data_IF_806315068885
#
_entry.id   IF_806315068885
#
_cell.length_a   1.000
_cell.length_b   1.000
_cell.length_c   1.000
_cell.angle_alpha   90.00
_cell.angle_beta   90.00
_cell.angle_gamma   90.00
#
_symmetry.space_group_name_H-M   'P 1'
#
loop_
_entity.id
_entity.type
_entity.pdbx_description
1 polymer ?
#
# COMPACT_ATOMS: atom_id res chain seq x y z
N UNK A 1 -41.95 14.80 3.75
CA UNK A 1 -41.14 15.72 3.64
C UNK A 1 -39.93 15.50 4.75
N UNK A 2 -38.62 15.17 3.99
CA UNK A 2 -37.57 14.86 5.29
C UNK A 2 -36.97 15.92 5.43
N UNK A 3 -36.86 16.11 7.06
CA UNK A 3 -36.53 17.60 7.74
C UNK A 3 -35.32 17.27 8.09
N UNK A 4 -34.22 18.07 7.33
CA UNK A 4 -32.83 18.34 7.91
C UNK A 4 -32.79 18.87 9.15
N UNK A 5 -32.28 17.98 10.34
CA UNK A 5 -32.02 18.16 11.44
C UNK A 5 -31.15 18.93 11.54
N UNK A 6 -30.42 19.71 10.58
CA UNK A 6 -29.18 20.99 11.22
C UNK A 6 -27.96 20.39 11.99
N UNK A 7 -27.88 18.77 11.89
CA UNK A 7 -26.51 18.28 12.75
C UNK A 7 -25.20 17.95 12.19
N UNK A 8 -24.27 18.64 12.82
CA UNK A 8 -23.14 18.80 12.02
C UNK A 8 -22.77 20.03 11.26
N UNK A 9 -21.69 20.18 10.36
CA UNK A 9 -21.04 21.06 9.90
C UNK A 9 -20.42 20.55 8.53
N UNK A 10 -19.66 21.33 7.62
CA UNK A 10 -18.75 21.50 6.46
C UNK A 10 -17.40 20.82 7.04
N UNK A 11 -16.80 20.36 6.82
CA UNK A 11 -15.56 19.95 7.33
C UNK A 11 -14.73 21.42 6.31
N UNK A 12 -13.82 21.80 7.11
CA UNK A 12 -12.51 22.66 6.61
C UNK A 12 -12.21 21.65 6.29
N UNK A 13 -11.32 22.63 4.88
CA UNK A 13 -9.98 21.87 4.06
C UNK A 13 -9.06 21.26 4.66
N UNK A 14 -8.51 21.88 5.93
CA UNK A 14 -7.43 21.13 6.74
C UNK A 14 -8.07 19.64 6.93
N UNK A 15 -9.01 19.68 7.30
CA UNK A 15 -9.69 18.21 8.51
C UNK A 15 -9.59 17.78 7.16
N UNK A 16 -10.66 17.86 5.88
CA UNK A 16 -10.19 16.82 4.71
C UNK A 16 -8.81 16.66 4.74
N UNK A 17 -7.84 17.16 4.37
CA UNK A 17 -6.30 16.94 3.92
C UNK A 17 -5.57 16.34 4.90
N UNK A 18 -6.33 16.07 6.22
CA UNK A 18 -5.46 14.86 7.14
C UNK A 18 -6.26 13.75 7.18
N UNK A 19 -7.50 13.49 6.25
CA UNK A 19 -7.57 11.94 5.91
C UNK A 19 -7.87 11.74 4.51
N UNK A 20 -7.30 12.53 3.59
CA UNK A 20 -7.72 12.84 2.28
C UNK A 20 -5.78 11.90 2.01
N UNK A 21 -5.55 10.55 2.69
CA UNK A 21 -4.04 10.34 2.23
C UNK A 21 -4.15 9.43 1.68
N UNK A 22 -5.23 8.85 1.01
CA UNK A 22 -4.98 7.37 0.14
C UNK A 22 -4.57 7.85 -0.89
N UNK A 23 -3.89 6.82 -1.40
CA UNK A 23 -3.44 6.41 -3.29
C UNK A 23 -3.98 5.47 -4.04
N UNK A 24 -4.45 5.90 -4.84
CA UNK A 24 -4.87 4.88 -5.71
C UNK A 24 -4.23 4.17 -6.93
N UNK A 25 -4.71 2.79 -6.96
CA UNK A 25 -3.69 2.02 -8.54
C UNK A 25 -4.01 3.02 -9.73
N UNK A 26 -4.69 4.23 -10.35
CA UNK A 26 -3.88 5.25 -11.21
C UNK A 26 -3.04 5.99 -10.60
N UNK A 27 -2.20 5.84 -9.45
CA UNK A 27 -1.38 6.91 -9.26
C UNK A 27 -2.10 8.11 -8.68
N UNK A 28 -3.46 8.82 -8.92
CA UNK A 28 -4.33 9.79 -7.88
C UNK A 28 -4.10 9.23 -6.24
N UNK A 29 -3.38 10.77 -5.93
CA UNK A 29 -3.36 10.77 -4.71
C UNK A 29 -1.71 10.58 -3.99
N UNK A 30 -0.55 10.17 -5.22
CA UNK A 30 0.34 10.43 -4.69
C UNK A 30 1.06 11.65 -4.40
N UNK A 31 1.88 11.79 -3.49
CA UNK A 31 2.30 13.11 -2.86
C UNK A 31 3.73 12.99 -4.03
N UNK A 32 4.06 14.74 -4.60
CA UNK A 32 5.34 14.46 -5.47
C UNK A 32 6.45 14.31 -4.25
N UNK A 33 7.35 13.04 -4.93
CA UNK A 33 8.77 12.59 -4.39
C UNK A 33 9.44 11.60 -5.26
N UNK A 34 10.36 11.02 -4.60
CA UNK A 34 11.49 9.89 -4.74
C UNK A 34 12.16 9.58 -3.77
N UNK A 35 12.84 8.36 -4.27
CA UNK A 35 13.67 7.40 -3.47
C UNK A 35 14.15 6.38 -4.28
N UNK A 36 15.56 6.20 -4.04
CA UNK A 36 16.30 5.05 -4.54
C UNK A 36 15.77 3.84 -3.65
N UNK A 37 16.94 2.58 -4.69
CA UNK A 37 16.53 1.25 -3.68
C UNK A 37 18.18 1.55 -2.56
N UNK A 38 19.09 2.24 -3.00
CA UNK A 38 20.35 2.37 -1.86
C UNK A 38 19.94 2.73 -0.65
N UNK A 39 19.18 4.43 -1.10
CA UNK A 39 18.90 4.92 -0.02
C UNK A 39 17.86 4.03 0.86
N UNK A 40 16.55 3.44 0.33
CA UNK A 40 15.45 2.65 0.94
C UNK A 40 16.08 1.17 1.47
N UNK A 41 17.46 0.89 1.53
CA UNK A 41 18.02 0.18 1.93
C UNK A 41 18.70 0.32 3.33
N UNK A 42 19.12 1.43 3.27
CA UNK A 42 19.39 1.88 4.77
C UNK A 42 18.51 2.45 5.74
N UNK A 43 17.51 2.81 5.28
CA UNK A 43 16.02 3.10 5.97
C UNK A 43 15.19 2.32 6.48
N UNK A 44 15.18 1.31 5.59
CA UNK A 44 14.58 0.06 5.81
C UNK A 44 15.37 -1.15 6.96
N UNK A 45 16.87 -0.96 7.01
CA UNK A 45 17.60 -1.76 7.70
C UNK A 45 17.20 -0.73 9.03
N UNK A 46 17.02 0.67 9.49
CA UNK A 46 16.69 1.26 10.64
C UNK A 46 15.32 1.28 11.26
N UNK A 47 14.44 1.03 10.40
CA UNK A 47 12.65 1.28 10.58
C UNK A 47 12.25 -0.01 10.48
N UNK A 48 13.20 -1.20 9.54
CA UNK A 48 11.85 -2.48 9.23
C UNK A 48 12.46 -3.56 9.84
N UNK A 49 13.73 -3.77 9.50
CA UNK A 49 14.70 -5.17 9.70
C UNK A 49 14.15 -5.78 10.77
N UNK A 50 14.38 -4.80 11.74
CA UNK A 50 14.05 -5.65 13.35
C UNK A 50 12.69 -6.95 13.47
N UNK A 51 11.28 -6.22 12.70
CA UNK A 51 10.71 -7.12 12.31
C UNK A 51 10.69 -7.74 10.93
N UNK A 52 11.08 -7.19 10.17
CA UNK A 52 10.85 -7.78 8.51
C UNK A 52 11.96 -8.89 8.35
N UNK A 53 12.77 -8.70 9.10
CA UNK A 53 14.14 -9.65 8.12
C UNK A 53 14.75 -8.70 7.65
N UNK A 54 16.52 -9.00 7.19
CA UNK A 54 16.96 -7.60 6.87
C UNK A 54 16.70 -8.12 5.16
N UNK A 55 16.36 -9.10 4.89
CA UNK A 55 15.75 -9.40 3.54
C UNK A 55 14.12 -9.54 3.25
N UNK A 56 13.68 -8.88 4.39
CA UNK A 56 11.96 -9.19 4.29
C UNK A 56 11.47 -10.22 4.72
N UNK A 57 12.18 -11.49 4.66
CA UNK A 57 11.64 -12.41 4.98
C UNK A 57 10.98 -13.00 6.68
N UNK A 58 10.94 -11.85 7.22
CA UNK A 58 10.14 -11.96 8.33
C UNK A 58 10.67 -12.68 9.42
N UNK A 59 10.29 -12.06 10.72
CA UNK A 59 10.63 -12.62 11.79
C UNK A 59 10.00 -13.11 12.80
N UNK A 60 9.56 -14.43 13.35
CA UNK A 60 8.51 -14.44 13.97
C UNK A 60 7.30 -14.54 13.94
N UNK A 61 6.51 -13.41 14.38
CA UNK A 61 4.88 -13.20 14.19
C UNK A 61 4.87 -12.35 12.71
N UNK A 62 5.93 -11.51 12.65
CA UNK A 62 5.91 -10.58 11.89
C UNK A 62 6.05 -11.45 9.83
N UNK A 63 5.15 -10.25 9.67
CA UNK A 63 4.80 -11.31 7.60
C UNK A 63 6.60 -11.05 7.36
N UNK A 64 6.53 -11.84 5.95
CA UNK A 64 7.53 -11.66 5.00
C UNK A 64 7.30 -10.61 4.17
N UNK A 65 8.20 -9.47 3.66
CA UNK A 65 7.72 -9.04 2.71
C UNK A 65 8.07 -8.62 1.30
N UNK A 66 8.93 -10.26 1.15
CA UNK A 66 9.97 -10.57 0.09
C UNK A 66 9.70 -12.05 -0.34
N UNK A 67 9.67 -12.41 -1.51
CA UNK A 67 9.57 -14.08 -1.41
C UNK A 67 8.63 -14.59 -1.65
N UNK A 68 7.74 -16.00 -1.75
CA UNK A 68 6.63 -16.74 -2.39
C UNK A 68 6.51 -17.05 -3.78
N UNK A 69 7.57 -16.52 -4.54
CA UNK A 69 7.27 -17.30 -6.12
C UNK A 69 6.83 -18.33 -6.12
N UNK A 70 5.78 -18.28 -6.80
CA UNK A 70 5.24 -19.56 -7.39
C UNK A 70 4.61 -20.53 -5.88
N UNK A 71 3.86 -19.94 -4.79
CA UNK A 71 3.75 -20.81 -3.81
C UNK A 71 1.99 -20.28 -3.54
N UNK A 72 1.53 -19.75 -4.52
CA UNK A 72 0.29 -19.61 -4.60
C UNK A 72 -1.28 -20.33 -4.26
N UNK A 73 -0.55 -21.42 -5.39
CA UNK A 73 -1.55 -22.92 -5.10
C UNK A 73 -1.05 -23.69 -4.27
N UNK A 74 0.22 -23.75 -2.87
CA UNK A 74 0.40 -24.51 -2.42
C UNK A 74 -0.82 -24.71 -0.65
N UNK A 75 -0.43 -25.27 0.07
CA UNK A 75 -0.87 -25.57 1.28
C UNK A 75 -0.87 -24.62 2.35
N UNK A 76 0.38 -24.01 2.06
CA UNK A 76 0.84 -22.65 2.81
C UNK A 76 0.83 -21.71 2.06
N UNK A 77 0.39 -21.00 1.39
CA UNK A 77 1.26 -19.92 0.58
C UNK A 77 1.76 -18.44 1.19
N UNK A 78 3.04 -18.36 0.68
CA UNK A 78 3.71 -17.26 1.51
C UNK A 78 3.32 -15.70 0.44
N UNK A 79 2.44 -15.09 1.05
CA UNK A 79 2.34 -14.05 0.43
C UNK A 79 2.58 -12.44 0.80
N UNK A 80 3.27 -11.83 -0.13
CA UNK A 80 4.65 -10.97 -0.37
C UNK A 80 4.43 -9.53 -1.45
N UNK A 81 4.88 -9.04 -1.49
CA UNK A 81 4.70 -8.05 -2.30
C UNK A 81 4.94 -8.73 -3.86
N UNK A 82 5.90 -9.07 -4.15
CA UNK A 82 6.63 -10.10 -5.12
C UNK A 82 5.08 -11.25 -5.41
N UNK A 83 4.82 -11.72 -4.60
CA UNK A 83 4.00 -12.91 -4.57
C UNK A 83 2.11 -12.74 -5.18
N UNK A 84 2.03 -11.50 -4.37
CA UNK A 84 0.37 -11.98 -3.70
C UNK A 84 -0.15 -10.33 -4.39
N UNK A 85 0.85 -9.01 -3.92
CA UNK A 85 0.04 -7.86 -3.57
C UNK A 85 -0.57 -7.41 -5.13
N UNK A 86 -1.60 -7.06 -5.28
CA UNK A 86 -2.03 -6.51 -6.80
C UNK A 86 -1.58 -5.31 -7.03
N UNK A 87 -1.44 -4.27 -6.22
CA UNK A 87 -1.10 -2.93 -6.71
C UNK A 87 0.19 -2.32 -5.99
N UNK A 88 1.25 -1.80 -6.29
CA UNK A 88 1.75 -1.05 -5.79
C UNK A 88 1.10 0.39 -5.29
N UNK A 89 0.35 0.93 -5.73
CA UNK A 89 -0.37 1.85 -4.44
C UNK A 89 -0.77 1.35 -3.05
N UNK A 90 -0.92 0.14 -3.06
CA UNK A 90 -1.27 -0.68 -1.47
C UNK A 90 -0.25 -0.16 -0.91
N UNK A 91 0.85 -0.52 -1.22
CA UNK A 91 2.41 -1.28 -0.83
C UNK A 91 2.54 0.34 0.00
N UNK A 92 2.85 1.17 -1.10
CA UNK A 92 3.12 3.00 -0.91
C UNK A 92 2.13 3.58 0.23
N UNK A 93 1.04 3.00 0.15
CA UNK A 93 -0.14 3.89 1.50
C UNK A 93 0.32 2.93 2.89
N UNK A 94 0.57 1.54 2.12
CA UNK A 94 0.68 0.78 3.94
C UNK A 94 1.74 1.30 4.41
N UNK A 95 2.78 1.47 3.72
CA UNK A 95 4.23 1.66 4.47
C UNK A 95 3.71 3.43 5.00
N UNK A 96 3.52 4.26 4.52
CA UNK A 96 2.80 5.69 4.65
C UNK A 96 2.26 5.49 6.15
N UNK A 97 0.73 4.63 6.42
CA UNK A 97 -0.26 4.74 6.70
C UNK A 97 0.16 4.15 7.94
N UNK A 98 0.84 3.03 7.73
CA UNK A 98 0.97 2.18 8.76
C UNK A 98 2.02 1.97 9.70
N UNK A 99 3.05 1.94 8.70
CA UNK A 99 4.33 1.58 9.21
C UNK A 99 5.25 2.89 9.43
N UNK A 100 6.31 2.70 10.22
CA UNK A 100 6.59 1.81 11.02
C UNK A 100 6.01 1.46 12.56
N UNK A 101 5.44 -0.23 12.44
CA UNK A 101 4.51 -0.72 13.39
C UNK A 101 4.66 0.34 15.16
N UNK A 102 3.74 0.87 15.38
CA UNK A 102 4.02 1.77 16.40
C UNK A 102 4.26 3.19 16.73
N UNK A 103 5.16 3.45 15.47
CA UNK A 103 5.50 4.98 14.63
C UNK A 103 5.09 4.95 13.57
N UNK A 104 3.68 5.43 13.18
CA UNK A 104 3.00 5.25 12.22
C UNK A 104 2.93 6.61 11.70
N UNK A 105 3.28 6.71 10.21
CA UNK A 105 3.38 8.45 9.74
C UNK A 105 4.65 9.19 10.37
N UNK A 106 5.59 8.83 10.41
CA UNK A 106 6.60 9.31 11.20
C UNK A 106 7.90 9.47 9.61
N UNK A 107 7.39 8.60 8.49
CA UNK A 107 8.34 8.92 7.71
C UNK A 107 7.83 9.90 6.88
N UNK A 108 8.71 10.65 5.99
CA UNK A 108 8.39 12.01 5.03
C UNK A 108 8.01 10.89 3.71
N UNK A 109 7.79 11.68 3.05
CA UNK A 109 7.52 11.01 1.06
C UNK A 109 8.12 10.44 0.64
N UNK A 110 9.69 11.06 0.26
CA UNK A 110 10.77 10.66 -0.20
C UNK A 110 11.32 9.32 0.50
N UNK A 111 11.50 9.19 1.77
CA UNK A 111 11.44 7.93 2.90
C UNK A 111 10.65 7.00 2.27
N UNK A 112 9.37 7.04 2.18
CA UNK A 112 8.57 6.26 2.06
C UNK A 112 8.62 5.43 0.21
N UNK A 113 8.86 6.33 -0.58
CA UNK A 113 9.00 6.10 -1.88
C UNK A 113 10.70 5.03 -1.71
N UNK A 114 11.89 5.50 -1.12
CA UNK A 114 12.92 4.60 -1.14
C UNK A 114 12.56 3.51 -0.34
N UNK A 115 11.93 3.06 0.91
CA UNK A 115 11.90 1.90 1.35
C UNK A 115 10.98 1.40 0.29
N UNK A 116 10.32 1.74 -0.21
CA UNK A 116 8.94 1.16 -1.24
C UNK A 116 9.90 0.34 -2.56
N UNK A 117 10.77 1.10 -3.13
CA UNK A 117 11.56 0.59 -3.95
C UNK A 117 12.95 -0.12 -3.70
N UNK A 118 13.37 -0.32 -2.44
CA UNK A 118 13.69 -1.13 -1.81
C UNK A 118 13.09 -2.77 -1.71
N UNK A 119 11.77 -2.71 -1.03
CA UNK A 119 10.98 -3.31 -1.31
C UNK A 119 10.71 -4.63 -2.63
N UNK A 120 10.67 -3.54 -3.70
CA UNK A 120 10.62 -4.31 -5.21
C UNK A 120 11.62 -4.55 -5.38
N UNK A 121 13.18 -4.05 -5.26
CA UNK A 121 14.52 -4.78 -5.41
C UNK A 121 14.60 -6.30 -4.41
N UNK A 122 13.79 -6.04 -3.38
CA UNK A 122 14.01 -7.40 -2.32
C UNK A 122 13.16 -8.59 -3.39
N UNK A 123 12.11 -8.24 -3.68
CA UNK A 123 11.51 -8.94 -4.79
C UNK A 123 11.54 -8.92 -6.58
N UNK A 124 12.88 -8.85 -6.89
CA UNK A 124 13.40 -8.89 -8.25
C UNK A 124 12.55 -8.16 -8.99
N UNK A 125 11.91 -7.23 -8.78
CA UNK A 125 10.90 -6.32 -9.90
C UNK A 125 11.75 -5.43 -9.91
N UNK A 126 13.12 -4.70 -9.51
CA UNK A 126 13.07 -3.87 -10.04
C UNK A 126 15.14 -3.84 -10.17
N UNK A 127 15.99 -2.65 -10.85
CA UNK A 127 17.50 -3.58 -10.20
C UNK A 127 17.86 -2.64 -9.00
N UNK A 128 19.13 -2.88 -8.73
CA UNK A 128 19.41 -2.03 -7.61
C UNK A 128 20.15 -0.44 -7.92
N UNK A 129 20.14 0.23 -8.94
CA UNK A 129 20.26 1.16 -9.11
C UNK A 129 19.21 2.11 -9.53
N UNK A 130 17.64 1.49 -9.27
CA UNK A 130 16.17 2.06 -9.67
C UNK A 130 15.74 3.37 -8.40
N UNK A 131 15.57 4.53 -9.05
CA UNK A 131 15.08 5.11 -8.17
C UNK A 131 13.21 5.53 -8.37
N UNK A 132 12.67 4.60 -7.09
CA UNK A 132 11.15 5.06 -7.64
C UNK A 132 10.45 6.54 -7.54
N UNK A 133 9.62 7.23 -8.40
CA UNK A 133 8.99 8.78 -7.89
C UNK A 133 7.63 8.56 -8.34
N UNK A 134 6.88 9.85 -7.64
CA UNK A 134 5.64 9.81 -8.34
C UNK A 134 5.36 9.72 -9.52
N UNK A 135 6.04 10.59 -10.87
CA UNK A 135 6.34 10.40 -12.26
C UNK A 135 6.38 8.26 -12.98
N UNK A 136 7.09 7.92 -12.61
CA UNK A 136 7.39 6.48 -12.92
C UNK A 136 6.62 5.47 -12.05
N UNK A 137 5.70 6.04 -11.35
CA UNK A 137 5.25 4.68 -10.13
C UNK A 137 4.39 3.94 -10.82
N UNK A 138 3.39 4.77 -11.79
CA UNK A 138 2.35 4.28 -12.71
C UNK A 138 3.04 2.95 -13.72
N UNK A 139 4.13 3.37 -13.87
CA UNK A 139 4.54 2.21 -14.98
C UNK A 139 4.89 0.78 -14.33
N UNK A 140 4.77 0.57 -13.01
CA UNK A 140 5.42 -0.21 -11.82
C UNK A 140 4.33 -1.55 -11.73
N UNK A 141 4.02 -2.27 -12.57
CA UNK A 141 3.22 -3.47 -12.85
C UNK A 141 3.47 -4.70 -11.58
N UNK A 142 2.64 -4.77 -10.26
CA UNK A 142 3.47 -5.99 -9.38
C UNK A 142 2.80 -7.68 -10.17
N UNK A 143 3.12 -8.80 -10.37
CA UNK A 143 3.36 -9.86 -10.59
C UNK A 143 1.90 -10.11 -10.59
N UNK A 144 1.52 -10.11 -9.82
CA UNK A 144 -0.36 -10.68 -9.61
C UNK A 144 -1.61 -9.65 -9.53
N UNK A 145 -1.08 -9.06 -9.92
CA UNK A 145 -2.57 -7.75 -10.44
C UNK A 145 -3.27 -8.17 -11.47
N UNK A 146 -2.90 -9.07 -12.72
CA UNK A 146 -3.66 -9.40 -13.67
C UNK A 146 -4.73 -10.29 -13.16
N UNK A 147 -4.19 -11.34 -12.26
CA UNK A 147 -5.47 -12.12 -11.23
C UNK A 147 -6.24 -11.59 -9.99
N UNK A 148 -6.17 -10.39 -9.79
CA UNK A 148 -7.46 -9.58 -9.29
C UNK A 148 -8.77 -8.69 -10.21
N UNK A 149 -9.88 -9.34 -9.85
CA UNK A 149 -10.88 -8.73 -10.72
C UNK A 149 -11.92 -8.37 -9.74
N UNK A 150 -12.82 -7.48 -10.06
CA UNK A 150 -14.35 -6.67 -9.39
C UNK A 150 -15.17 -8.06 -9.35
N UNK A 151 -15.19 -8.27 -8.06
CA UNK A 151 -16.12 -9.35 -7.55
C UNK A 151 -17.20 -8.57 -7.56
N UNK A 152 -18.37 -8.57 -8.82
CA UNK A 152 -19.63 -8.09 -9.03
C UNK A 152 -21.11 -8.97 -8.28
N UNK A 153 -20.71 -10.25 -7.59
CA UNK A 153 -21.19 -11.01 -7.62
C UNK A 153 -22.32 -11.14 -6.00
N UNK A 154 -22.17 -9.80 -5.45
CA UNK A 154 -22.58 -8.93 -4.42
C UNK A 154 -23.63 -7.99 -4.81
N UNK A 155 -24.91 -8.40 -5.12
CA UNK A 155 -25.98 -7.36 -5.32
C UNK A 155 -26.77 -7.12 -4.18
N UNK A 156 -26.52 -7.91 -2.92
CA UNK A 156 -26.94 -6.69 -1.66
C UNK A 156 -26.39 -5.23 -1.39
N UNK A 157 -24.91 -4.96 -1.64
CA UNK A 157 -24.75 -3.37 -2.25
C UNK A 157 -25.10 -2.71 -2.59
N UNK A 158 -26.30 -3.25 -3.59
CA UNK A 158 -26.91 -2.27 -4.99
C UNK A 158 -28.00 -2.02 -4.83
N UNK A 159 -29.13 -3.06 -3.95
CA UNK A 159 -30.15 -3.15 -3.75
C UNK A 159 -30.59 -2.30 -2.64
N UNK A 160 -31.55 -1.31 -2.44
CA UNK A 160 -31.83 -0.25 -1.15
C UNK A 160 -32.28 -1.62 -0.15
N UNK A 161 -31.94 -1.06 0.65
CA UNK A 161 -32.41 -1.85 2.22
C UNK A 161 -34.11 -1.18 2.16
N UNK A 162 -34.73 -2.45 3.04
CA UNK A 162 -36.33 -2.77 2.96
C UNK A 162 -36.73 -1.21 3.51
N UNK A 163 -35.54 -0.29 4.86
CA UNK A 163 -36.00 0.21 5.55
C UNK A 163 -35.41 2.40 4.57
N UNK A 164 -34.67 1.45 3.30
CA UNK A 164 -33.85 2.94 2.76
C UNK A 164 -35.18 3.26 1.63
N UNK A 165 -36.02 2.72 1.21
CA UNK A 165 -37.50 2.84 0.35
C UNK A 165 -38.27 4.17 1.10
N UNK A 166 -38.80 4.39 0.63
CA UNK A 166 -39.75 6.03 0.33
C UNK A 166 -40.84 5.25 1.62
#
# INVERSE_FOLDING_TARGET
YSQTLGLGRAATNNEVSAWDIDIRPDGKGLPVGSGSVIIGEELYTDNCSSCHGDFGEGIDRWPELAGGFDTLDSEDPVKTVGSYWPYLSTVWDYVHRAMPFGNAQSLNNDEVYAITAYILYLNDLVDEDFELSHVNFEGINLPNEENFYLDNSCLLYTSPRPRDLP
#
